data_IF_701917858737
#
_entry.id   IF_701917858737
#
_cell.length_a   1.000
_cell.length_b   1.000
_cell.length_c   1.000
_cell.angle_alpha   90.00
_cell.angle_beta   90.00
_cell.angle_gamma   90.00
#
_symmetry.space_group_name_H-M   'P 1'
#
loop_
_entity.id
_entity.type
_entity.pdbx_description
1 polymer ?
#
# COMPACT_ATOMS: atom_id res chain seq x y z
N UNK A 1 -16.08 -12.19 14.27
CA UNK A 1 -16.16 -11.19 12.58
C UNK A 1 -14.35 -10.10 12.79
N UNK A 2 -14.08 -10.44 12.35
CA UNK A 2 -12.70 -9.42 12.14
C UNK A 2 -13.14 -8.40 11.17
N UNK A 3 -13.55 -6.93 11.52
CA UNK A 3 -13.91 -5.82 10.32
C UNK A 3 -12.69 -6.12 9.40
N UNK A 4 -12.97 -6.31 8.27
CA UNK A 4 -11.78 -6.17 7.23
C UNK A 4 -11.11 -4.85 6.88
N UNK A 5 -11.89 -3.81 7.95
CA UNK A 5 -11.65 -2.47 7.97
C UNK A 5 -10.08 -2.01 8.29
N UNK A 6 -9.81 -2.95 9.20
CA UNK A 6 -8.91 -2.79 9.59
C UNK A 6 -7.24 -3.52 8.59
N UNK A 7 -7.62 -4.32 7.49
CA UNK A 7 -6.40 -4.85 6.85
C UNK A 7 -6.32 -3.81 5.56
N UNK A 8 -4.70 -3.65 5.78
CA UNK A 8 -4.26 -2.85 4.61
C UNK A 8 -3.71 -4.00 3.83
N UNK A 9 -3.86 -3.28 2.28
CA UNK A 9 -3.38 -3.58 0.94
C UNK A 9 -2.26 -4.97 1.40
N UNK A 10 -2.59 -6.07 0.24
CA UNK A 10 -1.42 -6.84 0.20
C UNK A 10 -0.64 -6.38 -1.10
N UNK A 11 0.87 -6.13 -0.73
CA UNK A 11 1.23 -5.77 -2.26
C UNK A 11 2.39 -7.14 -2.27
N UNK A 12 2.50 -7.99 -3.74
CA UNK A 12 3.55 -8.65 -3.71
C UNK A 12 4.15 -8.03 -4.99
N UNK A 13 5.57 -8.36 -5.34
CA UNK A 13 6.27 -8.34 -6.49
C UNK A 13 5.40 -8.40 -8.17
N UNK A 14 4.51 -8.92 -8.05
CA UNK A 14 3.78 -9.15 -9.49
C UNK A 14 2.32 -9.00 -9.08
N UNK A 15 2.06 -8.07 -8.67
CA UNK A 15 0.22 -7.57 -8.22
C UNK A 15 -0.35 -7.49 -6.79
N UNK A 16 -1.12 -6.94 -6.71
CA UNK A 16 -1.99 -6.11 -5.26
C UNK A 16 -3.28 -6.66 -5.33
N UNK A 17 -3.47 -7.07 -4.05
CA UNK A 17 -5.20 -7.39 -3.63
C UNK A 17 -5.47 -6.31 -2.42
N UNK A 18 -6.65 -6.05 -2.90
CA UNK A 18 -7.22 -5.11 -1.75
C UNK A 18 -8.55 -5.23 -1.57
N UNK A 19 -8.84 -4.48 -0.60
CA UNK A 19 -10.43 -4.71 -0.14
C UNK A 19 -10.84 -3.31 -0.65
N UNK A 20 -11.55 -3.43 -1.75
CA UNK A 20 -12.59 -2.52 -2.33
C UNK A 20 -13.58 -2.05 -1.83
N UNK A 21 -14.27 -2.42 -0.96
CA UNK A 21 -15.38 -2.14 0.51
C UNK A 21 -15.27 -3.39 1.62
N UNK A 22 -15.90 -3.63 1.76
CA UNK A 22 -15.85 -4.43 3.64
C UNK A 22 -16.14 -6.16 3.16
N UNK A 23 -16.40 -6.16 1.84
CA UNK A 23 -16.96 -7.41 1.14
C UNK A 23 -16.24 -7.85 -0.27
N UNK A 24 -15.70 -6.82 -0.89
CA UNK A 24 -15.04 -7.07 -1.92
C UNK A 24 -13.65 -7.55 -1.83
N UNK A 25 -12.87 -8.30 -2.58
CA UNK A 25 -11.82 -8.27 -2.99
C UNK A 25 -11.63 -7.31 -4.42
N UNK A 26 -10.33 -7.06 -4.72
CA UNK A 26 -10.07 -6.51 -6.20
C UNK A 26 -8.85 -6.84 -6.48
N UNK A 27 -9.09 -6.69 -7.70
CA UNK A 27 -7.29 -7.22 -7.80
C UNK A 27 -6.76 -6.83 -9.74
N UNK A 28 -5.54 -6.26 -10.15
CA UNK A 28 -5.51 -6.19 -11.51
C UNK A 28 -4.94 -7.35 -11.97
N UNK A 29 -5.27 -7.77 -13.33
CA UNK A 29 -5.15 -8.69 -13.85
C UNK A 29 -3.94 -8.13 -15.20
N UNK A 30 -4.36 -7.10 -15.36
CA UNK A 30 -3.18 -7.09 -17.07
C UNK A 30 -4.43 -6.47 -17.96
N UNK A 31 -5.66 -7.07 -18.01
CA UNK A 31 -6.92 -6.75 -18.56
C UNK A 31 -7.80 -6.15 -17.95
N UNK A 32 -7.72 -5.89 -16.96
CA UNK A 32 -9.10 -5.33 -15.85
C UNK A 32 -8.86 -5.38 -14.57
N UNK A 33 -9.42 -4.93 -14.25
CA UNK A 33 -9.67 -5.34 -12.22
C UNK A 33 -10.98 -6.48 -12.40
N UNK A 34 -10.39 -7.34 -11.63
CA UNK A 34 -11.50 -8.48 -10.76
C UNK A 34 -12.22 -8.23 -9.66
N UNK A 35 -13.10 -7.81 -9.13
CA UNK A 35 -14.27 -7.90 -8.15
C UNK A 35 -14.72 -8.88 -7.51
N UNK A 36 -14.20 -9.41 -6.19
CA UNK A 36 -14.91 -10.82 -6.22
C UNK A 36 -15.19 -10.35 -4.78
N UNK A 37 -16.71 -10.73 -4.60
CA UNK A 37 -17.31 -11.00 -3.41
C UNK A 37 -17.30 -11.78 -2.55
N UNK A 38 -16.69 -11.76 -1.38
CA UNK A 38 -16.77 -12.91 -0.22
C UNK A 38 -18.19 -13.48 0.29
N UNK A 39 -19.12 -11.97 -0.19
CA UNK A 39 -20.31 -12.57 0.86
C UNK A 39 -21.30 -12.95 -0.35
N UNK A 40 -21.30 -12.99 -1.32
CA UNK A 40 -22.17 -13.34 -2.88
C UNK A 40 -21.12 -14.49 -3.34
N UNK A 41 -20.07 -14.79 -3.08
CA UNK A 41 -19.23 -15.78 -4.02
C UNK A 41 -19.39 -15.39 -5.62
N UNK A 42 -19.27 -14.21 -5.98
CA UNK A 42 -19.40 -13.71 -7.02
C UNK A 42 -18.15 -12.70 -7.98
N UNK A 43 -17.81 -12.83 -9.01
CA UNK A 43 -17.18 -12.26 -10.12
C UNK A 43 -17.63 -11.21 -10.49
N UNK A 44 -16.96 -9.73 -10.38
CA UNK A 44 -17.75 -8.99 -11.86
C UNK A 44 -16.09 -8.43 -12.08
N UNK A 45 -16.20 -8.01 -13.48
CA UNK A 45 -14.99 -7.45 -14.07
C UNK A 45 -15.24 -6.14 -14.64
N UNK A 46 -14.29 -4.95 -14.10
CA UNK A 46 -14.41 -3.73 -14.61
C UNK A 46 -13.19 -3.27 -15.76
N UNK A 47 -13.50 -2.97 -17.12
CA UNK A 47 -12.37 -3.46 -18.11
C UNK A 47 -12.29 -2.17 -18.08
N UNK A 48 -10.52 -2.08 -17.77
CA UNK A 48 -10.07 -0.55 -18.54
C UNK A 48 -10.18 -0.26 -19.80
N UNK A 49 -10.43 0.72 -20.76
CA UNK A 49 -11.01 0.87 -21.96
C UNK A 49 -9.98 0.08 -22.87
N UNK A 50 -8.77 -0.38 -22.28
CA UNK A 50 -8.29 -1.36 -22.99
C UNK A 50 -7.97 -2.61 -23.63
N UNK A 51 -9.43 -3.23 -23.01
CA UNK A 51 -10.02 -4.29 -23.20
C UNK A 51 -10.82 -4.95 -24.89
N UNK A 52 -10.33 -3.83 -26.07
CA UNK A 52 -10.28 -3.95 -27.35
C UNK A 52 -9.19 -4.14 -27.85
N UNK A 53 -8.21 -4.10 -28.01
CA UNK A 53 -6.80 -4.44 -28.80
C UNK A 53 -5.81 -5.25 -28.20
N UNK A 54 -5.72 -6.52 -27.48
CA UNK A 54 -5.27 -7.53 -27.19
C UNK A 54 -3.74 -7.26 -26.75
N UNK A 55 -3.41 -5.76 -26.37
CA UNK A 55 -2.34 -5.44 -25.91
C UNK A 55 -1.91 -5.23 -24.40
N UNK A 56 -0.55 -5.60 -24.10
CA UNK A 56 -0.48 -5.41 -22.50
C UNK A 56 -0.67 -4.12 -21.54
N UNK A 57 -1.79 -3.63 -21.88
CA UNK A 57 -1.65 -2.33 -21.86
C UNK A 57 -2.62 -1.97 -20.73
N UNK A 58 -3.51 -3.14 -19.95
CA UNK A 58 -4.56 -2.38 -18.86
C UNK A 58 -4.13 -2.52 -17.84
N UNK A 59 -4.92 -2.32 -16.64
CA UNK A 59 -3.79 -1.87 -15.18
C UNK A 59 -3.41 -3.26 -14.38
N UNK A 60 -2.02 -2.94 -14.00
CA UNK A 60 -1.50 -4.20 -13.50
C UNK A 60 -1.31 -3.59 -11.86
N UNK A 61 -1.29 -2.62 -11.17
CA UNK A 61 -2.19 -2.28 -10.25
C UNK A 61 -2.92 -1.79 -9.80
N UNK A 62 -3.62 -2.15 -8.20
CA UNK A 62 -4.46 -0.95 -7.69
C UNK A 62 -4.21 -0.79 -6.40
N UNK A 63 -5.05 0.62 -6.04
CA UNK A 63 -4.98 1.13 -4.73
C UNK A 63 -6.28 0.79 -4.22
N UNK A 64 -7.03 0.83 -2.91
CA UNK A 64 -8.15 1.13 -2.46
C UNK A 64 -8.50 1.81 -1.24
N UNK A 65 -9.53 2.72 -1.25
CA UNK A 65 -9.68 3.60 0.05
C UNK A 65 -11.15 2.51 0.34
N UNK A 66 -11.46 1.56 1.15
CA UNK A 66 -12.71 0.84 0.88
C UNK A 66 -13.77 1.28 1.95
N UNK A 67 -13.68 2.25 2.76
CA UNK A 67 -14.57 2.81 3.75
C UNK A 67 -15.24 3.98 2.80
N UNK A 68 -14.17 4.51 2.11
CA UNK A 68 -14.97 5.45 0.97
C UNK A 68 -14.84 4.98 -0.34
N UNK A 69 -15.25 3.70 -0.51
CA UNK A 69 -15.42 3.07 -1.70
C UNK A 69 -14.77 4.04 -3.44
N UNK A 70 -13.60 3.73 -3.18
CA UNK A 70 -12.70 4.42 -4.28
C UNK A 70 -11.54 3.56 -4.07
N UNK A 71 -11.14 3.34 -5.92
CA UNK A 71 -10.44 3.09 -6.24
C UNK A 71 -9.51 3.58 -7.18
N UNK A 72 -8.01 3.31 -6.79
CA UNK A 72 -7.13 3.92 -8.14
C UNK A 72 -6.48 2.83 -8.43
N UNK A 73 -6.34 2.80 -9.74
CA UNK A 73 -5.99 1.70 -10.36
C UNK A 73 -4.66 1.98 -11.91
N UNK A 74 -3.63 1.48 -12.51
CA UNK A 74 -3.00 2.17 -13.55
C UNK A 74 -2.65 1.36 -14.56
N UNK A 75 -1.80 1.32 -15.50
CA UNK A 75 -1.35 0.17 -16.09
C UNK A 75 0.53 -0.08 -15.99
N UNK A 76 0.99 -0.98 -16.56
CA UNK A 76 2.31 -1.60 -15.87
C UNK A 76 3.23 -0.32 -16.74
N UNK A 77 2.56 0.28 -18.26
CA UNK A 77 3.74 0.46 -19.27
C UNK A 77 3.29 2.38 -19.15
N UNK A 78 4.14 2.81 -19.94
CA UNK A 78 4.09 3.92 -20.89
C UNK A 78 3.04 4.22 -21.45
N UNK A 79 2.18 5.86 -21.30
CA UNK A 79 2.61 6.84 -20.41
C UNK A 79 2.02 6.27 -19.32
N UNK A 80 2.77 7.33 -18.10
CA UNK A 80 2.29 7.19 -16.64
C UNK A 80 0.72 7.79 -16.38
N UNK A 81 -0.34 6.93 -16.38
CA UNK A 81 -1.83 6.98 -15.74
C UNK A 81 -1.95 6.44 -14.51
N UNK A 82 -3.19 7.01 -13.93
CA UNK A 82 -3.51 6.35 -13.00
C UNK A 82 -5.36 6.32 -13.33
N UNK A 83 -6.48 5.81 -13.19
CA UNK A 83 -7.71 5.88 -13.47
C UNK A 83 -8.33 5.96 -12.00
N UNK A 84 -8.90 7.03 -11.62
CA UNK A 84 -9.91 6.62 -10.65
C UNK A 84 -11.12 6.11 -10.40
N UNK A 85 -11.77 5.09 -9.66
CA UNK A 85 -12.77 5.22 -9.64
C UNK A 85 -13.94 4.84 -8.63
N UNK A 86 -15.35 5.06 -8.96
CA UNK A 86 -15.80 4.89 -7.30
C UNK A 86 -17.26 3.76 -7.05
N UNK A 87 -17.35 3.45 -6.15
CA UNK A 87 -18.54 2.74 -5.91
C UNK A 87 -19.53 3.60 -5.89
N UNK A 88 -20.85 2.59 -6.17
CA UNK A 88 -20.57 0.96 -6.42
C UNK A 88 -20.73 0.44 -7.85
N UNK A 89 -20.50 0.95 -8.64
CA UNK A 89 -20.42 0.50 -9.98
C UNK A 89 -18.62 0.32 -10.17
N UNK A 90 -17.81 0.96 -9.89
CA UNK A 90 -16.34 1.41 -9.88
C UNK A 90 -16.05 1.52 -11.53
N UNK A 91 -17.07 2.64 -11.69
CA UNK A 91 -16.95 3.41 -13.19
C UNK A 91 -15.99 4.36 -13.12
N UNK A 92 -14.72 4.46 -14.27
CA UNK A 92 -14.04 5.05 -14.53
C UNK A 92 -14.39 6.49 -14.48
N UNK A 93 -13.89 7.33 -13.40
CA UNK A 93 -14.91 8.77 -13.14
C UNK A 93 -13.93 9.82 -13.19
N UNK A 94 -12.13 9.12 -13.45
CA UNK A 94 -11.01 10.56 -13.80
C UNK A 94 -9.64 9.50 -14.32
N UNK A 95 -8.69 9.97 -14.86
CA UNK A 95 -7.36 9.93 -15.37
C UNK A 95 -6.66 11.18 -14.86
N UNK A 96 -5.48 10.42 -14.29
CA UNK A 96 -4.39 11.06 -13.76
C UNK A 96 -3.29 11.03 -14.62
N UNK A 97 -2.89 11.90 -15.24
CA UNK A 97 -1.57 11.92 -16.19
C UNK A 97 -0.11 12.50 -15.29
N UNK A 98 0.53 11.65 -16.07
CA UNK A 98 1.92 12.25 -15.07
C UNK A 98 2.88 11.41 -16.24
N UNK A 99 3.78 12.55 -16.72
CA UNK A 99 4.96 12.51 -17.36
C UNK A 99 5.81 11.50 -16.36
N UNK A 100 6.10 10.61 -16.60
CA UNK A 100 6.75 8.77 -16.00
C UNK A 100 7.08 8.20 -17.18
N UNK A 101 8.11 7.65 -17.31
CA UNK A 101 8.67 6.71 -17.40
C UNK A 101 8.19 5.43 -16.48
N UNK A 102 7.62 4.40 -16.84
CA UNK A 102 7.39 3.24 -16.15
C UNK A 102 7.49 1.74 -16.54
N UNK A 103 9.14 1.20 -15.78
CA UNK A 103 9.13 0.00 -15.39
C UNK A 103 8.38 -0.86 -14.75
N UNK A 104 7.69 0.18 -13.56
CA UNK A 104 6.77 -0.75 -12.55
C UNK A 104 5.90 1.13 -11.82
N UNK A 105 4.87 0.23 -11.42
CA UNK A 105 4.13 1.29 -10.65
C UNK A 105 3.32 0.09 -9.27
N UNK A 106 3.27 1.01 -8.69
CA UNK A 106 2.60 0.50 -7.13
C UNK A 106 1.57 2.15 -6.62
N UNK A 107 0.42 1.75 -6.25
CA UNK A 107 -0.31 2.81 -5.55
C UNK A 107 -1.29 2.45 -4.38
N UNK A 108 -1.19 3.53 -3.36
CA UNK A 108 -1.79 3.51 -2.40
C UNK A 108 -3.06 4.66 -2.07
N UNK A 109 -4.23 4.08 -1.51
CA UNK A 109 -5.32 5.28 -1.30
C UNK A 109 -5.15 5.52 0.51
N UNK A 110 -4.98 6.97 0.67
CA UNK A 110 -5.41 6.65 2.00
C UNK A 110 -7.03 6.96 2.45
N UNK A 111 -6.72 6.32 3.38
CA UNK A 111 -8.38 5.37 3.99
C UNK A 111 -9.55 6.54 4.07
N UNK A 112 -9.63 7.86 4.20
CA UNK A 112 -10.03 9.11 4.13
C UNK A 112 -10.49 9.85 2.82
N UNK A 113 -9.70 8.96 1.45
CA UNK A 113 -10.23 9.24 0.23
C UNK A 113 -9.11 10.78 -0.02
N UNK A 114 -8.43 11.16 0.67
CA UNK A 114 -7.96 12.47 0.47
C UNK A 114 -6.39 12.67 -0.53
N UNK A 115 -5.92 11.57 -0.12
CA UNK A 115 -4.04 11.17 -0.89
C UNK A 115 -4.38 9.80 -1.34
N UNK A 116 -3.39 10.07 -2.78
CA UNK A 116 -3.40 9.06 -3.70
C UNK A 116 -1.15 9.25 -3.58
N UNK A 117 -0.76 8.03 -2.87
CA UNK A 117 0.75 7.84 -3.26
C UNK A 117 0.93 7.09 -4.49
N UNK A 118 1.71 7.51 -5.38
CA UNK A 118 1.97 6.86 -6.94
C UNK A 118 3.44 6.59 -6.98
N UNK A 119 3.76 5.41 -6.48
CA UNK A 119 5.46 4.65 -6.89
C UNK A 119 5.42 4.60 -7.77
N UNK A 120 6.53 4.81 -8.73
CA UNK A 120 7.15 4.28 -9.75
C UNK A 120 8.33 3.91 -9.90
N UNK A 121 8.15 2.58 -10.48
CA UNK A 121 10.37 1.97 -10.55
C UNK A 121 10.63 2.21 -11.56
N UNK A 122 12.06 2.11 -11.59
CA UNK A 122 12.82 2.11 -13.04
C UNK A 122 12.68 2.46 -14.10
N UNK A 123 12.82 3.96 -14.96
CA UNK A 123 14.26 4.41 -14.43
C UNK A 123 13.74 5.72 -13.70
N UNK A 124 12.96 6.24 -13.68
CA UNK A 124 12.88 7.54 -12.37
C UNK A 124 12.49 7.56 -10.74
N UNK A 125 12.52 6.25 -10.65
CA UNK A 125 12.08 5.71 -9.56
C UNK A 125 11.78 6.78 -8.13
N UNK A 126 10.33 7.31 -8.56
CA UNK A 126 10.20 8.40 -7.90
C UNK A 126 8.68 7.73 -6.98
N UNK A 127 8.18 9.00 -5.85
CA UNK A 127 6.73 8.96 -5.22
C UNK A 127 6.44 10.37 -5.74
N UNK A 128 5.26 10.53 -6.02
CA UNK A 128 4.18 11.47 -6.42
C UNK A 128 3.10 10.98 -5.07
N UNK A 129 2.84 12.52 -4.08
CA UNK A 129 2.23 12.22 -3.41
C UNK A 129 0.87 13.27 -3.59
N UNK A 130 -0.51 12.87 -3.99
CA UNK A 130 -1.37 14.19 -4.53
C UNK A 130 -2.50 14.15 -3.72
N UNK A 131 -2.85 15.18 -3.52
CA UNK A 131 -4.49 15.54 -3.07
C UNK A 131 -5.33 14.73 -4.14
N UNK A 132 -6.22 14.06 -3.73
CA UNK A 132 -7.41 13.91 -4.63
C UNK A 132 -8.52 14.33 -4.03
N UNK A 133 -8.46 15.15 -2.66
CA UNK A 133 -9.79 15.46 -2.04
C UNK A 133 -10.61 16.71 -3.00
N UNK A 134 -9.78 17.06 -3.81
CA UNK A 134 -9.87 18.83 -4.44
C UNK A 134 -10.13 18.54 -5.97
N UNK A 135 -10.97 18.96 -7.09
CA UNK A 135 -10.57 19.22 -8.47
C UNK A 135 -10.09 20.84 -8.96
N UNK A 136 -8.87 20.72 -9.53
CA UNK A 136 -8.10 19.52 -9.84
C UNK A 136 -7.36 19.10 -8.39
N UNK A 137 -6.87 17.78 -8.84
CA UNK A 137 -5.67 17.57 -8.27
C UNK A 137 -4.74 18.29 -7.54
N UNK A 138 -4.08 18.41 -6.62
CA UNK A 138 -2.90 19.13 -6.46
C UNK A 138 -1.67 18.13 -6.07
N UNK A 139 -0.93 18.60 -6.66
CA UNK A 139 0.72 17.29 -6.30
C UNK A 139 0.86 18.15 -4.94
N UNK A 140 1.21 17.48 -4.08
CA UNK A 140 1.76 17.92 -2.56
C UNK A 140 2.85 17.48 -2.08
N UNK A 141 3.32 16.63 -3.43
CA UNK A 141 4.88 16.46 -3.04
C UNK A 141 5.50 15.49 -4.12
N UNK A 142 6.27 16.06 -4.62
CA UNK A 142 7.29 14.51 -5.29
C UNK A 142 8.34 14.26 -4.83
N UNK A 143 9.27 12.91 -4.86
CA UNK A 143 10.52 12.68 -4.21
C UNK A 143 10.50 11.52 -5.19
N UNK A 144 12.51 11.80 -5.23
CA UNK A 144 12.77 10.77 -5.75
C UNK A 144 13.30 9.31 -5.06
N UNK A 145 12.76 8.47 -5.00
CA UNK A 145 13.49 7.09 -4.16
C UNK A 145 14.78 7.02 -4.66
N UNK A 146 15.08 6.51 -3.38
CA UNK A 146 16.72 6.13 -3.42
C UNK A 146 16.83 4.76 -4.18
N UNK A 147 18.19 4.43 -4.48
CA UNK A 147 18.23 2.66 -4.98
C UNK A 147 17.76 1.69 -3.86
N UNK A 148 17.73 1.82 -2.88
CA UNK A 148 17.11 0.90 -1.99
C UNK A 148 15.57 0.31 -1.58
N UNK A 149 15.18 1.55 -2.39
CA UNK A 149 13.62 1.40 -2.41
C UNK A 149 13.69 0.58 -4.13
N UNK A 150 12.76 -0.45 -4.02
CA UNK A 150 12.83 -1.01 -4.75
C UNK A 150 10.88 -1.94 -5.18
N UNK A 151 10.41 -0.29 -4.67
CA UNK A 151 8.55 -0.76 -4.59
C UNK A 151 7.63 -2.02 -4.29
N UNK A 152 8.58 -2.70 -3.39
CA UNK A 152 7.87 -3.55 -2.78
C UNK A 152 6.34 -3.46 -2.06
N UNK A 153 5.58 -2.53 -2.61
CA UNK A 153 4.64 -1.65 -2.25
C UNK A 153 4.64 -0.44 -1.26
N UNK A 154 3.79 -0.15 -1.18
CA UNK A 154 3.04 0.99 -0.30
C UNK A 154 1.54 0.70 -0.05
N UNK A 155 1.63 1.97 1.37
CA UNK A 155 -0.02 1.72 2.17
C UNK A 155 0.12 2.97 2.93
N UNK A 156 -0.77 3.69 3.28
CA UNK A 156 -1.09 4.63 4.57
C UNK A 156 -1.53 3.82 5.98
N UNK A 157 -1.15 4.58 6.72
CA UNK A 157 -1.50 4.14 8.33
C UNK A 157 -2.77 4.35 8.24
N UNK A 158 -3.56 3.61 8.73
CA UNK A 158 -5.19 3.76 8.69
C UNK A 158 -5.83 4.77 9.43
N UNK A 159 -4.70 5.72 10.53
CA UNK A 159 -5.32 6.62 11.80
C UNK A 159 -5.28 7.93 11.03
N UNK A 160 -4.18 7.93 9.58
CA UNK A 160 -4.25 9.43 9.37
C UNK A 160 -3.73 9.32 7.71
N UNK A 161 -4.24 10.33 7.30
CA UNK A 161 -3.68 10.19 5.48
C UNK A 161 -2.03 10.34 5.46
N UNK A 162 -1.73 11.64 6.29
CA UNK A 162 0.02 11.93 5.88
C UNK A 162 1.15 10.92 6.72
N UNK A 163 0.73 9.86 6.96
CA UNK A 163 2.19 8.92 7.39
C UNK A 163 1.57 7.21 6.49
N UNK A 164 2.78 7.32 5.55
CA UNK A 164 2.60 5.90 4.85
C UNK A 164 3.84 5.35 4.45
N UNK A 165 3.76 3.95 4.46
CA UNK A 165 5.39 3.20 4.27
C UNK A 165 5.37 2.53 2.95
N UNK A 166 6.63 3.22 2.35
CA UNK A 166 7.02 2.22 1.01
C UNK A 166 8.72 1.11 1.87
N UNK A 167 8.46 0.58 0.99
CA UNK A 167 9.83 -0.82 0.97
C UNK A 167 10.50 -1.24 0.15
N UNK A 168 12.12 -0.87 0.45
CA UNK A 168 12.93 -1.62 0.13
C UNK A 168 13.64 -3.61 0.28
N UNK A 169 14.18 -4.07 -0.27
CA UNK A 169 13.97 -5.34 -0.02
C UNK A 169 14.82 -6.00 1.35
N UNK A 170 15.13 -4.96 2.06
CA UNK A 170 15.70 -5.25 2.85
C UNK A 170 15.33 -3.99 4.55
N UNK A 171 13.87 -2.90 3.78
CA UNK A 171 13.95 -2.03 5.11
C UNK A 171 12.76 -1.51 4.44
N UNK A 172 11.74 -0.64 5.39
CA UNK A 172 10.59 -0.08 4.96
C UNK A 172 11.41 1.39 5.90
N UNK A 173 10.75 2.71 4.55
CA UNK A 173 10.75 3.56 4.61
C UNK A 173 9.62 4.35 4.81
N UNK A 174 9.36 5.07 6.37
CA UNK A 174 7.77 5.75 6.55
C UNK A 174 8.10 6.79 6.45
N UNK A 175 7.33 7.53 5.50
CA UNK A 175 7.03 8.80 5.16
C UNK A 175 5.80 9.60 5.70
N UNK A 176 6.28 10.63 6.31
CA UNK A 176 5.52 11.46 6.95
C UNK A 176 5.32 12.84 6.44
N UNK A 177 4.28 13.55 6.04
CA UNK A 177 3.88 14.33 5.37
C UNK A 177 3.31 15.75 6.04
N UNK A 178 4.11 16.65 5.87
CA UNK A 178 4.09 17.99 6.85
C UNK A 178 3.80 18.99 6.37
N UNK A 179 2.58 19.47 6.78
CA UNK A 179 1.85 20.91 6.28
C UNK A 179 2.54 22.03 7.16
N UNK A 180 3.51 22.81 6.86
CA UNK A 180 3.83 23.53 8.15
C UNK A 180 3.78 25.04 7.60
N UNK A 181 3.70 25.49 6.33
CA UNK A 181 3.00 26.90 6.27
C UNK A 181 2.92 27.16 4.63
N UNK A 182 3.02 26.49 3.73
CA UNK A 182 3.23 26.90 2.51
C UNK A 182 2.90 25.99 1.58
N UNK A 183 4.71 25.00 1.98
CA UNK A 183 4.59 24.00 0.73
C UNK A 183 4.64 22.79 1.51
N UNK A 184 3.85 21.53 1.01
CA UNK A 184 4.39 20.52 1.47
C UNK A 184 5.19 20.01 1.51
N UNK A 185 6.02 19.51 2.88
CA UNK A 185 6.74 18.28 3.00
C UNK A 185 7.22 17.11 3.32
N UNK A 186 7.45 16.30 2.72
CA UNK A 186 8.24 14.57 3.05
C UNK A 186 9.24 14.48 4.38
N UNK A 187 8.97 14.02 5.56
CA UNK A 187 9.97 13.93 6.13
C UNK A 187 10.17 12.15 5.83
N UNK A 188 11.08 11.88 6.78
CA UNK A 188 11.40 9.92 6.36
C UNK A 188 11.47 9.30 7.38
N UNK A 189 11.32 8.46 7.99
CA UNK A 189 12.34 7.72 8.58
C UNK A 189 12.51 6.13 8.14
N UNK A 190 13.39 5.70 8.40
CA UNK A 190 14.45 4.21 7.82
C UNK A 190 13.99 3.11 8.69
N UNK A 191 13.68 1.70 8.70
CA UNK A 191 13.67 0.79 10.22
C UNK A 191 14.42 -0.01 8.47
N UNK A 192 15.74 -0.32 9.20
CA UNK A 192 16.27 -1.38 8.68
C UNK A 192 16.05 -2.45 9.33
N UNK A 193 15.81 -3.92 8.36
CA UNK A 193 15.33 -5.24 9.23
C UNK A 193 16.87 -6.22 9.27
N UNK A 194 17.54 -5.79 9.96
CA UNK A 194 19.00 -6.26 10.23
C UNK A 194 18.83 -7.83 10.73
N UNK A 195 17.92 -8.41 11.19
CA UNK A 195 17.51 -9.70 11.79
C UNK A 195 16.87 -10.33 10.19
N UNK A 196 16.75 -10.08 9.52
CA UNK A 196 16.32 -10.85 8.20
C UNK A 196 17.53 -11.00 7.62
N UNK A 197 18.11 -12.29 6.92
CA UNK A 197 18.67 -12.74 6.33
C UNK A 197 19.74 -12.57 5.10
N UNK A 198 20.77 -12.36 4.33
CA UNK A 198 21.33 -11.78 3.47
C UNK A 198 20.22 -11.63 2.30
N UNK A 199 20.01 -12.77 1.67
CA UNK A 199 19.07 -13.57 0.46
C UNK A 199 17.44 -13.19 0.62
N UNK A 200 16.87 -13.02 2.37
CA UNK A 200 15.70 -12.46 2.59
C UNK A 200 15.04 -11.16 2.11
N UNK A 201 13.92 -10.59 1.64
CA UNK A 201 13.30 -9.71 1.13
C UNK A 201 11.90 -9.41 1.44
N UNK A 202 11.34 -8.40 1.40
CA UNK A 202 9.91 -8.07 2.09
C UNK A 202 9.27 -8.80 0.69
N UNK A 203 8.37 -9.68 1.39
CA UNK A 203 7.04 -10.12 0.16
C UNK A 203 5.75 -9.09 0.85
N UNK A 204 5.58 -8.66 1.87
CA UNK A 204 3.74 -8.08 1.97
C UNK A 204 4.01 -7.07 3.26
N UNK A 205 3.58 -6.52 3.59
CA UNK A 205 3.05 -5.76 4.84
C UNK A 205 1.94 -5.62 4.94
N UNK A 206 1.47 -5.39 6.48
CA UNK A 206 -0.13 -4.61 6.74
C UNK A 206 0.54 -3.65 8.21
N UNK A 207 -0.48 -2.58 8.49
CA UNK A 207 -0.88 -1.84 9.65
C UNK A 207 -1.53 -2.54 10.40
N UNK A 208 -1.66 -1.97 11.37
CA UNK A 208 -2.53 -2.25 12.71
C UNK A 208 -3.03 -1.07 13.16
N UNK A 209 -4.19 -1.06 13.28
CA UNK A 209 -4.80 0.57 14.33
C UNK A 209 -4.10 0.99 15.77
N UNK A 210 -3.23 -0.07 15.94
CA UNK A 210 -2.67 -0.27 17.18
C UNK A 210 -0.81 0.69 16.84
N UNK A 211 -1.10 1.19 15.36
CA UNK A 211 0.04 1.91 14.89
C UNK A 211 1.45 0.95 14.92
N UNK A 212 1.38 -0.38 14.53
CA UNK A 212 2.26 -0.90 14.03
C UNK A 212 2.37 -1.67 12.93
N UNK A 213 3.57 -1.59 12.66
CA UNK A 213 3.60 -2.23 10.83
C UNK A 213 4.13 -3.81 11.12
N UNK A 214 3.38 -4.37 10.64
CA UNK A 214 3.72 -5.82 10.10
C UNK A 214 4.29 -6.73 8.91
N UNK A 215 5.50 -6.91 8.62
CA UNK A 215 5.82 -7.26 7.35
C UNK A 215 6.51 -9.22 7.25
N UNK A 216 5.75 -9.53 6.17
CA UNK A 216 6.09 -11.01 6.05
C UNK A 216 7.40 -10.86 4.90
N UNK A 217 8.03 -11.86 4.87
CA UNK A 217 9.05 -12.34 4.31
C UNK A 217 9.44 -13.63 3.12
N UNK A 218 10.53 -13.44 2.11
CA UNK A 218 9.97 -14.72 1.53
C UNK A 218 10.85 -15.93 2.08
N UNK A 219 11.04 -15.81 3.18
CA UNK A 219 11.66 -16.54 3.84
C UNK A 219 9.94 -17.73 4.80
N UNK A 220 9.01 -16.81 4.98
CA UNK A 220 7.85 -17.08 5.96
C UNK A 220 8.26 -16.55 7.17
N UNK A 221 9.01 -15.41 7.30
CA UNK A 221 9.04 -14.64 8.93
C UNK A 221 8.04 -13.60 8.72
N UNK A 222 7.92 -13.31 9.70
CA UNK A 222 6.67 -12.22 10.57
C UNK A 222 7.31 -11.19 11.06
N UNK A 223 7.63 -10.24 10.87
CA UNK A 223 8.49 -9.30 11.75
C UNK A 223 7.17 -8.02 11.98
N UNK A 224 7.73 -7.49 13.12
CA UNK A 224 6.89 -6.55 13.67
C UNK A 224 7.56 -5.24 14.10
N UNK A 225 7.43 -4.04 13.46
CA UNK A 225 8.11 -2.58 14.16
C UNK A 225 6.85 -2.13 14.96
N UNK A 226 6.75 -2.26 16.35
CA UNK A 226 5.88 -1.53 16.86
C UNK A 226 6.13 0.22 17.34
N UNK A 227 4.94 1.26 17.10
CA UNK A 227 5.50 2.55 16.94
C UNK A 227 5.68 3.05 15.79
N UNK A 228 5.16 2.37 14.29
CA UNK A 228 5.93 2.88 13.26
C UNK A 228 4.99 3.62 12.80
N UNK A 229 3.68 4.13 13.04
CA UNK A 229 2.99 5.29 13.18
C UNK A 229 3.32 6.19 14.44
N UNK A 230 3.68 7.89 14.66
CA UNK A 230 3.22 8.81 15.61
C UNK A 230 2.04 8.46 16.26
N UNK A 231 2.66 8.93 17.58
CA UNK A 231 1.59 8.92 18.26
C UNK A 231 0.50 10.16 18.03
N UNK A 232 -1.01 9.98 18.57
CA UNK A 232 -1.60 11.23 18.68
C UNK A 232 -1.10 12.28 18.80
N UNK A 233 -0.18 11.80 19.94
CA UNK A 233 0.24 13.48 20.67
C UNK A 233 1.66 13.44 20.38
N UNK A 234 2.94 12.97 20.22
CA UNK A 234 4.16 12.91 19.99
C UNK A 234 4.98 12.99 18.74
N UNK A 235 5.54 14.39 18.21
CA UNK A 235 6.78 14.35 17.60
C UNK A 235 7.40 13.04 17.69
N UNK A 236 8.21 12.47 17.12
CA UNK A 236 8.82 11.04 17.03
C UNK A 236 9.63 11.15 17.96
N UNK A 237 10.39 10.30 18.68
CA UNK A 237 12.27 9.55 18.16
C UNK A 237 11.78 8.02 18.16
N UNK A 238 12.82 7.55 17.53
CA UNK A 238 13.36 5.87 17.13
C UNK A 238 12.71 5.31 17.89
N UNK A 239 12.27 4.01 17.20
CA UNK A 239 11.81 2.80 17.26
C UNK A 239 12.85 2.13 16.83
N UNK A 240 13.17 0.33 18.33
CA UNK A 240 13.76 -0.33 18.20
C UNK A 240 13.13 -1.48 17.76
N UNK A 241 13.38 -2.50 16.99
CA UNK A 241 12.72 -3.67 16.79
C UNK A 241 12.98 -4.80 18.06
N UNK A 242 12.06 -5.37 18.08
CA UNK A 242 11.95 -6.69 19.14
C UNK A 242 11.89 -7.55 18.48
N UNK A 243 12.38 -8.99 18.61
CA UNK A 243 11.94 -10.00 18.44
C UNK A 243 11.29 -10.69 19.16
N UNK A 244 9.38 -11.31 18.60
CA UNK A 244 8.39 -11.79 18.99
C UNK A 244 9.01 -13.10 19.20
N UNK A 245 9.17 -13.33 20.77
CA UNK A 245 9.37 -14.64 21.36
C UNK A 245 8.27 -15.61 21.19
N UNK A 246 8.51 -17.44 20.84
CA UNK A 246 7.60 -17.96 20.78
C UNK A 246 6.99 -18.22 21.77
N UNK A 247 5.55 -18.11 21.98
CA UNK A 247 5.14 -18.69 23.22
C UNK A 247 5.29 -20.17 24.18
N UNK A 248 6.31 -20.52 24.47
CA UNK A 248 6.11 -21.69 25.11
C UNK A 248 4.64 -22.06 26.03
N UNK A 249 3.87 -22.95 25.43
CA UNK A 249 2.68 -23.21 26.18
C UNK A 249 2.97 -23.96 27.45
N UNK A 250 2.59 -23.77 28.65
CA UNK A 250 2.67 -24.79 30.21
C UNK A 250 2.46 -25.86 29.85
N UNK A 251 3.17 -27.07 29.90
CA UNK A 251 2.69 -28.12 30.50
C UNK A 251 1.95 -28.42 31.50
N UNK A 252 0.58 -28.86 31.67
CA UNK A 252 0.17 -29.41 32.69
C UNK A 252 0.87 -30.02 32.93
N UNK A 253 0.51 -30.30 34.71
CA UNK A 253 0.74 -31.31 35.54
C UNK A 253 -0.38 -32.59 35.45
N UNK A 254 0.62 -34.08 35.24
CA UNK A 254 -0.03 -35.15 35.28
C UNK A 254 -0.47 -35.13 37.17
N UNK A 255 -1.72 -35.22 37.38
CA UNK A 255 -1.34 -36.11 39.25
C UNK A 255 -0.84 -37.53 39.44
N UNK A 256 -0.30 -37.86 40.31
CA UNK A 256 0.41 -38.39 40.51
C UNK A 256 -0.56 -39.59 41.16
N UNK A 257 -0.72 -41.57 40.19
CA UNK A 257 -1.02 -42.51 40.66
C UNK A 257 -0.40 -43.87 40.64
#
# INVERSE_FOLDING_TARGET
MVEASGLTTFSYQRGKVVFADSNTLCTATGNGLVLYSTFRNQQRHVWGGAGKQGGSEGPYTVGAAPAGGLLAYGPRDCPGSVTIAHSPKFAPAKTIEFNAELGYLDLAVSRCKSHLAILTGPPEKKLFLMDISTDPETLLAERKLGRTLTGHGASFFPGTPNVFVSFGARKAVILQLERTTSTPTVRTAEVAFSSMDDDEYVTGHAWTEARELYIGSSHGNLFRVAGAAPGCDEAAPHCRLRKGRREQRPRVAQPEG
#
